data_IF_809478602095
#
_entry.id   IF_809478602095
#
_cell.length_a   1.000
_cell.length_b   1.000
_cell.length_c   1.000
_cell.angle_alpha   90.00
_cell.angle_beta   90.00
_cell.angle_gamma   90.00
#
_symmetry.space_group_name_H-M   'P 1'
#
loop_
_entity.id
_entity.type
_entity.pdbx_description
1 polymer ?
#
# COMPACT_ATOMS: atom_id res chain seq x y z
N UNK A 1 -4.95 -19.90 -0.90
CA UNK A 1 -5.88 -19.01 -0.40
C UNK A 1 -6.51 -19.50 1.51
N UNK A 2 -5.66 -20.57 1.53
CA UNK A 2 -5.75 -21.22 2.77
C UNK A 2 -4.89 -20.41 4.37
N UNK A 3 -4.52 -18.95 3.82
CA UNK A 3 -3.40 -18.57 4.81
C UNK A 3 -4.46 -17.73 5.48
N UNK A 4 -5.22 -16.89 4.84
CA UNK A 4 -6.27 -15.96 4.88
C UNK A 4 -7.16 -15.82 6.17
N UNK A 5 -7.64 -17.74 5.91
CA UNK A 5 -8.28 -18.10 7.63
C UNK A 5 -7.61 -17.72 8.69
N UNK A 6 -6.44 -18.10 8.42
CA UNK A 6 -5.68 -17.89 9.52
C UNK A 6 -4.78 -16.54 10.51
N UNK A 7 -5.77 -15.54 9.79
CA UNK A 7 -4.79 -14.19 10.27
C UNK A 7 -6.01 -13.78 11.77
N UNK A 8 -5.48 -14.23 12.91
CA UNK A 8 -5.55 -13.93 14.07
C UNK A 8 -5.25 -12.58 14.22
N UNK A 9 -5.77 -12.01 15.59
CA UNK A 9 -5.64 -10.87 15.72
C UNK A 9 -4.07 -10.75 16.68
N UNK A 10 -2.78 -10.52 16.14
CA UNK A 10 -1.75 -10.80 17.06
C UNK A 10 -1.95 -9.90 18.54
N UNK A 11 -1.20 -9.89 18.96
CA UNK A 11 -1.06 -9.44 20.23
C UNK A 11 -0.14 -8.45 20.09
N UNK A 12 -0.78 -7.00 20.09
CA UNK A 12 0.52 -5.94 19.55
C UNK A 12 0.73 -5.77 20.80
N UNK A 13 2.29 -5.00 20.90
CA UNK A 13 2.60 -4.36 21.82
C UNK A 13 2.02 -3.16 21.96
N UNK A 14 2.41 -2.29 22.89
CA UNK A 14 1.54 -1.17 23.22
C UNK A 14 2.91 -0.05 22.75
N UNK A 15 2.62 0.66 21.72
CA UNK A 15 3.76 1.89 21.17
C UNK A 15 2.86 2.98 21.89
N UNK A 16 3.81 3.99 22.10
CA UNK A 16 3.56 5.66 22.10
C UNK A 16 3.07 6.33 21.15
N UNK A 17 1.98 6.81 21.05
CA UNK A 17 1.58 7.59 19.58
C UNK A 17 2.69 9.32 19.65
N UNK A 18 2.94 9.55 20.76
CA UNK A 18 3.80 10.76 21.06
C UNK A 18 5.17 10.62 20.86
N UNK A 19 5.75 9.40 21.06
CA UNK A 19 7.11 9.12 20.26
C UNK A 19 7.06 8.98 19.07
N UNK A 20 8.29 9.17 18.52
CA UNK A 20 8.13 8.65 16.82
C UNK A 20 8.49 7.24 16.75
N UNK A 21 7.85 6.81 15.22
CA UNK A 21 8.04 5.51 14.88
C UNK A 21 8.90 5.23 13.98
N UNK A 22 10.49 4.88 13.91
CA UNK A 22 11.45 4.68 13.37
C UNK A 22 10.77 3.06 12.85
N UNK A 23 10.15 3.13 11.31
CA UNK A 23 10.04 1.92 10.77
C UNK A 23 11.30 1.73 9.73
N UNK A 24 11.96 0.66 9.87
CA UNK A 24 12.70 0.61 9.18
C UNK A 24 11.97 -0.82 8.22
N UNK A 25 11.88 -0.73 6.95
CA UNK A 25 11.30 -1.97 6.13
C UNK A 25 11.20 -0.86 4.32
N UNK A 26 11.29 -2.27 3.39
CA UNK A 26 10.66 -1.61 1.93
C UNK A 26 10.00 -2.42 1.24
N UNK A 27 9.56 -2.01 0.53
CA UNK A 27 8.34 -2.83 -0.23
C UNK A 27 7.31 -2.84 0.53
N UNK A 28 6.99 -4.41 0.44
CA UNK A 28 5.34 -4.84 1.22
C UNK A 28 6.40 -5.01 2.69
N UNK A 29 6.80 -4.85 3.11
CA UNK A 29 7.14 -4.44 4.75
C UNK A 29 7.09 -3.11 5.11
N UNK A 30 6.49 -2.10 4.07
CA UNK A 30 6.65 -0.62 4.79
C UNK A 30 5.55 -0.39 3.86
N UNK A 31 5.44 -0.50 2.24
CA UNK A 31 4.15 0.40 1.73
C UNK A 31 2.92 -0.26 2.20
N UNK A 32 2.18 -0.83 3.07
CA UNK A 32 0.72 -1.33 3.94
C UNK A 32 1.01 -0.45 5.28
N UNK A 33 1.85 -0.16 5.63
CA UNK A 33 2.18 0.51 7.09
C UNK A 33 1.99 1.85 6.27
N UNK A 34 2.82 2.64 5.12
CA UNK A 34 2.75 4.25 4.50
C UNK A 34 1.34 4.10 4.57
N UNK A 35 0.73 3.29 3.53
CA UNK A 35 -0.83 3.46 3.39
C UNK A 35 -1.40 4.24 4.51
N UNK A 36 -1.50 3.04 5.50
CA UNK A 36 -2.53 3.56 6.80
C UNK A 36 -2.30 4.39 7.72
N UNK A 37 -0.74 5.06 7.79
CA UNK A 37 -0.46 5.83 8.32
C UNK A 37 -0.94 7.00 7.15
N UNK A 38 -0.69 7.08 6.33
CA UNK A 38 -0.87 8.26 5.23
C UNK A 38 -2.56 8.60 5.46
N UNK A 39 -3.21 7.72 5.31
CA UNK A 39 -4.86 7.26 4.94
C UNK A 39 -5.45 7.74 6.74
N UNK A 40 -4.86 7.61 7.88
CA UNK A 40 -5.26 7.59 9.25
C UNK A 40 -4.53 8.65 9.94
N UNK A 41 -3.42 8.50 9.51
CA UNK A 41 -2.52 9.80 10.69
C UNK A 41 -3.00 11.00 10.76
N UNK A 42 -3.10 11.49 11.89
CA UNK A 42 -3.15 13.06 12.26
C UNK A 42 -2.16 13.41 11.86
N UNK A 43 -1.85 15.05 11.75
CA UNK A 43 -0.52 15.90 12.32
C UNK A 43 0.38 15.57 12.88
N UNK A 44 -0.09 15.00 14.15
CA UNK A 44 1.16 13.89 15.06
C UNK A 44 1.87 12.93 14.63
N UNK A 45 0.74 12.09 13.92
CA UNK A 45 1.10 10.43 13.67
C UNK A 45 2.38 10.75 12.34
N UNK A 46 1.80 12.05 11.04
CA UNK A 46 2.02 12.22 10.28
C UNK A 46 4.24 12.58 10.62
N UNK A 47 3.88 13.61 11.80
CA UNK A 47 5.60 14.24 12.00
C UNK A 47 6.31 13.14 12.84
N UNK A 48 5.48 12.01 13.43
CA UNK A 48 6.25 11.25 13.94
C UNK A 48 6.51 9.52 13.51
N UNK A 49 6.06 9.67 12.07
CA UNK A 49 6.40 8.67 11.23
C UNK A 49 7.74 8.72 10.81
N UNK A 50 8.23 7.79 10.62
CA UNK A 50 10.02 8.02 10.11
C UNK A 50 10.27 6.70 9.57
N UNK A 51 9.78 6.63 7.69
CA UNK A 51 10.39 5.73 7.22
C UNK A 51 11.95 5.28 6.92
N UNK A 52 12.29 4.34 7.19
CA UNK A 52 13.47 3.94 7.07
C UNK A 52 14.24 3.18 5.72
N UNK A 53 14.06 3.27 4.74
CA UNK A 53 13.49 2.56 3.65
C UNK A 53 14.96 2.40 2.65
N UNK A 54 15.56 3.69 2.49
CA UNK A 54 16.46 3.58 1.39
C UNK A 54 17.89 3.85 2.08
N UNK A 55 19.01 3.03 1.85
CA UNK A 55 20.57 3.31 2.10
C UNK A 55 21.18 4.21 2.40
N UNK A 56 20.57 5.52 1.67
CA UNK A 56 20.92 6.50 1.79
C UNK A 56 20.93 7.63 2.96
N UNK A 57 22.12 8.27 3.27
CA UNK A 57 22.29 8.85 4.66
C UNK A 57 21.15 9.88 4.50
N UNK A 58 20.17 9.98 5.61
CA UNK A 58 19.20 11.37 5.91
C UNK A 58 20.40 12.10 6.56
N UNK A 59 20.69 13.40 5.95
CA UNK A 59 21.67 14.35 6.99
C UNK A 59 20.79 15.15 8.07
N UNK A 60 21.47 14.65 9.36
CA UNK A 60 20.72 15.43 10.29
C UNK A 60 20.38 14.37 11.16
N UNK A 61 20.16 13.22 10.62
CA UNK A 61 18.96 12.12 10.97
C UNK A 61 19.77 12.18 12.97
N UNK A 62 19.10 11.73 14.08
CA UNK A 62 19.38 11.90 15.34
C UNK A 62 18.15 11.58 15.96
N UNK A 63 18.32 9.96 16.98
CA UNK A 63 17.89 9.53 17.83
C UNK A 63 17.34 10.54 18.84
N UNK A 64 16.06 10.71 18.98
CA UNK A 64 15.21 11.17 20.24
C UNK A 64 15.09 10.27 21.30
N UNK A 65 15.01 10.59 22.33
CA UNK A 65 14.69 9.70 23.94
C UNK A 65 13.13 9.55 23.45
N UNK A 66 12.89 8.53 23.70
CA UNK A 66 11.59 7.33 23.42
C UNK A 66 11.16 7.17 22.17
N UNK A 67 12.19 7.21 21.15
CA UNK A 67 12.19 6.59 19.46
C UNK A 67 11.76 5.29 19.99
N UNK A 68 10.59 4.70 18.86
CA UNK A 68 10.44 3.50 18.73
C UNK A 68 10.85 2.73 17.42
N UNK A 69 11.67 1.70 17.41
CA UNK A 69 12.07 1.05 16.46
C UNK A 69 11.62 0.08 15.95
N UNK A 70 10.90 0.07 14.69
CA UNK A 70 10.46 -1.36 14.35
C UNK A 70 11.42 -1.96 13.30
N UNK A 71 11.47 -2.69 13.26
CA UNK A 71 12.36 -3.74 11.88
C UNK A 71 11.21 -4.38 11.20
N UNK A 72 11.55 -4.31 10.17
CA UNK A 72 10.51 -5.34 9.25
C UNK A 72 10.87 -5.49 8.09
N UNK A 73 11.10 -7.31 8.48
CA UNK A 73 11.59 -8.00 6.88
C UNK A 73 10.90 -9.26 6.84
N UNK A 74 9.95 -9.46 6.09
CA UNK A 74 9.74 -11.02 6.36
C UNK A 74 10.93 -12.45 6.27
N UNK A 75 12.09 -12.21 5.15
CA UNK A 75 13.07 -12.88 4.89
C UNK A 75 14.04 -12.81 6.12
N UNK A 76 13.65 -11.77 6.66
CA UNK A 76 15.22 -11.09 7.95
C UNK A 76 16.75 -11.00 7.14
N UNK A 77 16.81 -10.71 5.67
CA UNK A 77 17.86 -10.44 4.78
C UNK A 77 17.69 -9.01 4.06
N UNK A 78 17.34 -8.59 4.09
CA UNK A 78 16.33 -7.11 3.58
C UNK A 78 18.27 -6.38 3.67
N UNK A 79 18.94 -5.98 2.54
CA UNK A 79 20.11 -5.44 2.97
C UNK A 79 20.06 -3.85 3.42
N UNK A 80 18.85 -3.26 3.05
CA UNK A 80 18.57 -1.93 3.45
C UNK A 80 18.08 -2.33 4.86
N UNK A 81 17.42 -2.81 5.29
CA UNK A 81 17.33 -3.09 6.86
C UNK A 81 18.43 -3.22 7.54
N UNK A 82 19.61 -4.01 7.35
CA UNK A 82 20.89 -4.44 8.06
C UNK A 82 21.42 -3.08 8.31
N UNK A 83 21.60 -2.14 6.81
CA UNK A 83 22.21 -0.88 6.43
C UNK A 83 21.83 -0.26 8.01
N UNK A 84 20.57 0.05 7.94
CA UNK A 84 20.02 0.96 8.85
C UNK A 84 20.11 0.34 10.32
N UNK A 85 19.98 -0.60 10.76
CA UNK A 85 20.44 -1.04 11.75
C UNK A 85 21.63 -0.84 11.72
N UNK A 86 22.78 -1.22 11.12
CA UNK A 86 24.23 -0.53 11.79
C UNK A 86 24.31 0.60 12.18
N UNK A 87 23.75 1.41 11.44
CA UNK A 87 23.69 3.01 11.28
C UNK A 87 23.24 3.69 12.41
N UNK A 88 21.67 3.04 13.02
CA UNK A 88 21.13 3.20 14.34
C UNK A 88 22.00 3.28 15.65
N UNK A 89 22.88 1.54 15.34
CA UNK A 89 23.37 1.32 16.44
C UNK A 89 24.71 2.22 16.87
N UNK A 90 25.21 2.81 15.47
CA UNK A 90 26.26 3.55 15.58
C UNK A 90 25.88 5.38 16.03
N UNK A 91 24.71 5.54 16.34
CA UNK A 91 23.89 6.64 17.04
C UNK A 91 24.25 6.90 18.55
N UNK A 92 24.75 8.04 18.82
CA UNK A 92 24.80 8.31 20.48
C UNK A 92 22.95 7.96 21.00
N UNK A 93 23.10 7.42 22.03
CA UNK A 93 21.82 7.26 22.38
C UNK A 93 20.51 5.80 22.18
N UNK A 94 21.16 4.79 20.99
CA UNK A 94 20.93 3.92 20.60
C UNK A 94 20.39 2.94 22.24
N UNK A 95 21.50 2.98 22.56
CA UNK A 95 21.35 1.91 23.81
C UNK A 95 20.67 2.40 25.03
N UNK A 96 19.96 3.50 25.34
CA UNK A 96 18.94 4.36 26.26
C UNK A 96 17.39 3.94 25.28
N UNK A 97 17.45 2.69 24.03
CA UNK A 97 16.07 3.17 23.46
C UNK A 97 15.67 1.35 24.26
N UNK A 98 14.10 1.45 24.10
CA UNK A 98 13.62 0.07 24.19
C UNK A 98 13.77 -0.81 23.30
N UNK A 99 14.08 -1.96 23.63
CA UNK A 99 14.72 -2.91 22.39
C UNK A 99 13.61 -2.76 21.21
N UNK A 100 14.07 -3.28 19.92
CA UNK A 100 13.44 -2.82 18.84
C UNK A 100 12.44 -4.10 18.46
N UNK A 101 11.21 -3.61 17.98
CA UNK A 101 10.06 -4.72 17.40
C UNK A 101 10.16 -5.30 16.23
N UNK A 102 9.99 -6.35 15.72
CA UNK A 102 10.68 -7.20 14.93
C UNK A 102 9.32 -7.49 14.16
N UNK A 103 9.20 -7.29 13.26
CA UNK A 103 7.82 -7.77 12.16
C UNK A 103 8.96 -8.86 11.16
N UNK A 104 8.79 -10.05 10.97
CA UNK A 104 9.34 -11.50 10.31
C UNK A 104 9.01 -12.52 10.43
N UNK A 105 9.58 -13.44 9.53
CA UNK A 105 8.90 -14.69 10.02
C UNK A 105 9.73 -15.50 11.04
N UNK A 106 8.43 -15.80 12.13
CA UNK A 106 8.88 -16.69 13.15
C UNK A 106 9.93 -18.08 12.93
N UNK A 107 10.98 -18.25 12.31
CA UNK A 107 11.58 -18.81 12.04
C UNK A 107 13.09 -19.10 11.86
N UNK A 108 14.38 -19.80 11.67
CA UNK A 108 15.49 -19.61 11.93
C UNK A 108 16.05 -18.13 10.59
N UNK A 109 15.22 -17.79 10.16
CA UNK A 109 16.12 -16.53 9.40
C UNK A 109 16.52 -15.81 10.65
N UNK A 110 17.89 -14.59 9.56
CA UNK A 110 18.75 -13.70 10.14
C UNK A 110 18.19 -12.97 11.40
N UNK A 111 17.01 -12.71 11.36
CA UNK A 111 16.52 -11.00 11.72
C UNK A 111 15.69 -11.65 13.17
N UNK A 112 15.23 -12.82 13.02
CA UNK A 112 14.81 -13.22 13.84
C UNK A 112 15.32 -13.72 14.78
N UNK A 113 16.60 -14.84 14.64
CA UNK A 113 17.97 -14.68 15.41
C UNK A 113 19.10 -13.81 15.74
N UNK A 114 18.63 -12.58 15.50
CA UNK A 114 19.32 -11.71 15.76
C UNK A 114 18.34 -11.03 16.82
N UNK A 115 17.29 -10.95 16.43
CA UNK A 115 15.59 -10.74 18.07
C UNK A 115 16.08 -11.05 19.00
N UNK A 116 16.23 -12.67 18.94
CA UNK A 116 16.13 -13.57 19.94
C UNK A 116 17.31 -13.34 21.32
N UNK A 117 18.29 -13.85 20.39
CA UNK A 117 19.94 -13.25 20.46
C UNK A 117 19.73 -11.68 21.83
N UNK A 118 19.11 -10.98 21.06
CA UNK A 118 18.82 -9.32 21.91
C UNK A 118 17.72 -9.11 22.86
N UNK A 119 17.01 -10.09 22.73
CA UNK A 119 15.45 -9.71 23.52
C UNK A 119 14.19 -8.97 23.54
N UNK A 120 14.43 -8.93 21.90
CA UNK A 120 13.31 -8.04 20.82
C UNK A 120 12.68 -8.81 20.75
N UNK A 121 11.07 -8.23 20.98
CA UNK A 121 9.79 -8.98 20.99
C UNK A 121 9.93 -9.28 18.97
N UNK A 122 9.32 -9.92 18.32
CA UNK A 122 8.93 -10.85 16.92
C UNK A 122 7.29 -10.52 17.14
N UNK A 123 6.66 -10.23 16.06
CA UNK A 123 5.89 -10.26 15.40
C UNK A 123 5.79 -11.06 14.52
N UNK A 124 5.21 -12.16 14.22
CA UNK A 124 4.88 -12.87 13.04
C UNK A 124 4.55 -13.01 12.26
N UNK A 125 5.10 -12.69 10.61
CA UNK A 125 4.47 -13.08 9.25
C UNK A 125 4.28 -14.43 9.10
N UNK A 126 3.38 -14.96 8.96
CA UNK A 126 2.80 -16.04 8.21
C UNK A 126 3.20 -16.13 6.71
N UNK A 127 4.53 -17.75 7.33
CA UNK A 127 5.70 -18.18 5.74
C UNK A 127 4.37 -18.48 4.48
N UNK A 128 3.32 -18.25 4.32
CA UNK A 128 2.54 -18.71 3.14
C UNK A 128 1.90 -17.20 2.76
N UNK A 129 2.46 -16.04 3.54
CA UNK A 129 2.15 -14.70 3.62
C UNK A 129 3.08 -14.21 2.57
N UNK A 130 3.27 -13.65 0.98
CA UNK A 130 4.26 -13.28 0.25
C UNK A 130 4.38 -11.59 0.85
N UNK A 131 5.58 -11.14 0.81
CA UNK A 131 5.73 -9.65 1.06
C UNK A 131 4.92 -8.67 0.79
N UNK A 132 4.41 -8.25 -0.54
CA UNK A 132 3.59 -7.73 -1.13
C UNK A 132 2.08 -7.84 -0.94
N UNK A 133 1.27 -8.92 -0.01
CA UNK A 133 0.59 -9.51 0.36
C UNK A 133 0.27 -9.11 2.20
N UNK A 134 1.64 -8.68 2.78
CA UNK A 134 1.37 -8.75 4.24
C UNK A 134 0.64 -7.68 4.61
N UNK A 135 -0.13 -6.87 4.09
CA UNK A 135 -1.34 -5.67 4.74
C UNK A 135 -1.95 -5.81 5.64
N UNK A 136 -2.16 -7.73 6.14
CA UNK A 136 -3.37 -8.06 7.08
C UNK A 136 -2.43 -8.51 7.96
N UNK A 137 -1.11 -8.19 8.12
CA UNK A 137 -0.23 -9.09 8.76
C UNK A 137 -0.06 -7.46 9.87
N UNK A 138 1.02 -7.93 11.38
CA UNK A 138 1.54 -6.62 12.16
C UNK A 138 2.27 -5.58 11.12
N UNK A 139 2.57 -6.12 9.88
CA UNK A 139 2.87 -4.81 8.52
C UNK A 139 2.22 -3.79 8.68
N UNK A 140 0.57 -4.09 9.03
CA UNK A 140 -0.46 -3.34 8.67
C UNK A 140 -1.26 -2.86 10.15
N UNK A 141 -1.15 -3.90 10.87
CA UNK A 141 -1.93 -3.81 12.06
C UNK A 141 -0.92 -3.13 13.37
N UNK A 142 -0.28 -3.39 13.12
CA UNK A 142 0.97 -2.42 14.44
C UNK A 142 0.76 -0.76 14.21
N UNK A 143 1.38 -0.20 12.67
CA UNK A 143 0.69 1.30 12.37
C UNK A 143 -0.61 1.51 13.16
N UNK A 144 -1.74 1.07 12.87
CA UNK A 144 -2.96 0.81 13.34
C UNK A 144 -2.58 1.20 14.74
N UNK A 145 -2.93 0.03 15.50
CA UNK A 145 -2.84 0.38 16.51
C UNK A 145 -2.10 1.26 17.27
N UNK A 146 -0.70 1.46 16.96
CA UNK A 146 -0.03 2.91 17.03
C UNK A 146 -0.66 3.85 17.62
N UNK A 147 -1.42 4.47 16.20
CA UNK A 147 -2.20 5.82 16.30
C UNK A 147 -2.98 5.65 16.95
N UNK A 148 -3.66 4.68 17.76
CA UNK A 148 -4.58 4.43 18.42
C UNK A 148 -5.98 4.01 17.64
N UNK A 149 -5.77 3.25 16.12
CA UNK A 149 -6.73 3.47 15.41
C UNK A 149 -7.63 2.07 15.75
N UNK A 150 -8.34 1.24 14.78
CA UNK A 150 -9.47 0.10 14.89
C UNK A 150 -8.55 -1.16 14.19
N UNK A 151 -7.32 -1.27 14.56
CA UNK A 151 -6.69 -2.86 13.51
C UNK A 151 -7.86 -3.64 13.27
N UNK A 152 -8.45 -4.46 14.52
CA UNK A 152 -9.59 -5.09 13.95
C UNK A 152 -10.53 -5.15 13.09
N UNK A 153 -11.22 -3.56 13.32
CA UNK A 153 -11.91 -3.40 11.94
C UNK A 153 -11.13 -3.47 10.89
N UNK A 154 -9.56 -3.00 10.25
CA UNK A 154 -9.13 -3.00 9.62
C UNK A 154 -9.15 -4.75 8.83
N UNK A 155 -8.95 -5.56 10.24
CA UNK A 155 -9.22 -7.20 9.47
C UNK A 155 -10.19 -7.70 9.41
N UNK A 156 -11.49 -7.18 10.38
CA UNK A 156 -13.18 -7.49 9.88
C UNK A 156 -13.31 -6.89 8.39
N UNK A 157 -13.02 -6.13 7.61
CA UNK A 157 -12.88 -5.35 6.22
C UNK A 157 -12.59 -6.47 5.33
N UNK A 158 -11.37 -6.87 5.64
CA UNK A 158 -10.54 -7.87 4.62
C UNK A 158 -11.45 -9.28 4.67
N UNK A 159 -11.70 -9.35 6.10
CA UNK A 159 -12.71 -11.17 6.43
C UNK A 159 -13.87 -10.50 5.55
N UNK A 160 -14.73 -9.99 5.41
CA UNK A 160 -16.14 -9.62 4.77
C UNK A 160 -15.40 -9.92 2.95
N UNK A 161 -14.76 -9.40 3.08
CA UNK A 161 -14.54 -9.89 1.41
C UNK A 161 -14.44 -11.20 0.77
N UNK A 162 -13.13 -11.70 1.86
CA UNK A 162 -13.22 -13.09 1.81
C UNK A 162 -14.31 -13.90 2.05
N UNK A 163 -14.98 -13.88 3.61
CA UNK A 163 -16.58 -14.68 3.16
C UNK A 163 -17.15 -14.32 2.19
N UNK A 164 -17.41 -13.18 1.16
CA UNK A 164 -18.38 -13.32 0.18
C UNK A 164 -17.66 -14.02 -1.04
N UNK A 165 -16.17 -13.85 -1.08
CA UNK A 165 -15.71 -14.80 -2.08
C UNK A 165 -16.35 -16.24 -1.73
N UNK A 166 -15.88 -16.86 -0.29
CA UNK A 166 -16.22 -18.30 -0.32
C UNK A 166 -17.67 -18.34 -0.11
N UNK A 167 -18.60 -17.93 -0.13
CA UNK A 167 -20.05 -18.33 -0.36
C UNK A 167 -20.82 -17.48 -1.78
N UNK A 168 -19.62 -16.55 -2.37
CA UNK A 168 -20.04 -16.85 -3.90
C UNK A 168 -20.87 -16.15 -4.20
N UNK A 169 -21.44 -14.87 -3.31
CA UNK A 169 -22.17 -14.17 -3.62
C UNK A 169 -21.89 -12.94 -2.44
N UNK A 170 -22.65 -11.33 -3.16
CA UNK A 170 -22.66 -10.64 -1.95
C UNK A 170 -21.49 -9.76 -2.86
N UNK A 171 -21.76 -7.93 -2.52
CA UNK A 171 -21.32 -6.91 -3.23
C UNK A 171 -19.85 -6.58 -3.96
N UNK A 172 -18.99 -7.33 -2.62
CA UNK A 172 -17.86 -7.32 -2.82
C UNK A 172 -16.97 -8.35 -4.13
N UNK A 173 -18.08 -9.76 -3.72
CA UNK A 173 -17.90 -10.83 -4.79
C UNK A 173 -18.09 -10.45 -6.16
N UNK A 174 -18.90 -9.74 -6.80
CA UNK A 174 -19.63 -9.33 -7.57
C UNK A 174 -18.69 -7.84 -8.43
N UNK A 175 -18.06 -7.02 -7.56
CA UNK A 175 -17.37 -6.26 -8.05
C UNK A 175 -15.97 -6.76 -8.55
N UNK A 176 -15.29 -7.79 -7.42
CA UNK A 176 -14.31 -8.14 -7.81
C UNK A 176 -14.41 -8.95 -9.22
N UNK A 177 -15.31 -9.98 -9.13
CA UNK A 177 -15.41 -10.55 -10.76
C UNK A 177 -15.80 -9.62 -11.93
N UNK A 178 -16.71 -8.65 -12.12
CA UNK A 178 -16.41 -7.32 -12.77
C UNK A 178 -15.42 -6.76 -13.20
N UNK A 179 -14.31 -6.18 -12.29
CA UNK A 179 -12.85 -6.18 -12.26
C UNK A 179 -12.61 -7.05 -12.91
N UNK A 180 -12.11 -8.33 -12.36
CA UNK A 180 -11.14 -8.90 -13.41
C UNK A 180 -11.44 -8.93 -14.63
N UNK A 181 -13.03 -9.37 -14.67
CA UNK A 181 -13.63 -9.61 -16.19
C UNK A 181 -13.29 -8.42 -17.70
N UNK A 182 -13.16 -7.29 -16.40
CA UNK A 182 -12.76 -6.06 -17.41
C UNK A 182 -11.23 -5.71 -17.67
N UNK A 183 -10.49 -5.74 -16.81
CA UNK A 183 -9.21 -6.42 -16.66
C UNK A 183 -8.78 -7.03 -18.06
N UNK A 184 -9.46 -8.59 -17.70
CA UNK A 184 -9.08 -9.86 -18.96
C UNK A 184 -9.45 -9.15 -20.37
N UNK A 185 -10.40 -8.64 -20.57
CA UNK A 185 -10.99 -8.29 -21.49
C UNK A 185 -9.66 -6.74 -22.02
N UNK A 186 -9.60 -6.12 -21.37
CA UNK A 186 -8.72 -4.68 -21.53
C UNK A 186 -7.50 -5.76 -22.10
N UNK A 187 -6.56 -6.45 -21.06
CA UNK A 187 -5.76 -7.31 -21.78
C UNK A 187 -5.45 -8.06 -23.27
N UNK A 188 -6.57 -8.75 -23.58
CA UNK A 188 -7.45 -9.33 -24.59
C UNK A 188 -6.93 -8.46 -25.69
N UNK A 189 -7.25 -7.03 -25.59
CA UNK A 189 -7.05 -5.99 -26.57
C UNK A 189 -6.27 -5.26 -26.39
N UNK A 190 -5.01 -5.78 -25.74
CA UNK A 190 -3.44 -4.92 -25.47
C UNK A 190 -3.63 -3.84 -24.96
N UNK A 191 -4.36 -3.49 -24.06
CA UNK A 191 -4.52 -2.31 -22.79
C UNK A 191 -3.89 -2.89 -21.64
N UNK A 192 -2.75 -2.58 -21.75
CA UNK A 192 -1.39 -3.13 -20.51
C UNK A 192 -0.99 -2.22 -19.33
N UNK A 193 -1.42 -1.18 -19.61
CA UNK A 193 -1.19 0.31 -18.61
C UNK A 193 -2.11 0.18 -17.56
N UNK A 194 -2.46 0.74 -16.53
CA UNK A 194 -3.80 1.08 -15.86
C UNK A 194 -3.10 1.69 -14.84
N UNK A 195 -3.92 3.05 -14.42
CA UNK A 195 -3.82 4.10 -13.89
C UNK A 195 -4.45 3.81 -12.28
N UNK A 196 -4.10 3.92 -11.22
CA UNK A 196 -4.88 3.91 -10.13
C UNK A 196 -5.21 5.63 -9.46
N UNK A 197 -6.00 6.22 -9.64
CA UNK A 197 -5.88 7.75 -9.29
C UNK A 197 -7.30 7.76 -8.19
N UNK A 198 -6.83 7.89 -6.76
CA UNK A 198 -7.55 8.45 -5.73
C UNK A 198 -7.86 9.86 -5.96
N UNK A 199 -9.04 10.37 -5.55
CA UNK A 199 -9.09 11.75 -5.39
C UNK A 199 -9.09 11.89 -3.96
N UNK A 200 -8.30 11.45 -3.10
CA UNK A 200 -8.21 12.11 -1.31
C UNK A 200 -6.61 11.59 -1.97
N UNK A 201 -5.60 12.71 -1.38
CA UNK A 201 -4.62 13.01 -1.37
C UNK A 201 -3.76 11.85 0.09
N UNK A 202 -4.61 11.44 1.09
CA UNK A 202 -4.47 10.79 2.33
C UNK A 202 -4.30 9.38 1.49
N UNK A 203 -4.89 8.81 0.55
CA UNK A 203 -4.49 7.55 -0.37
C UNK A 203 -3.65 7.32 -1.07
N UNK A 204 -2.80 8.35 -1.60
CA UNK A 204 -1.74 8.44 -2.00
C UNK A 204 -0.91 7.46 -1.97
N UNK A 205 -0.72 6.65 -1.28
CA UNK A 205 0.46 5.38 -0.62
C UNK A 205 -0.12 4.84 -1.28
N UNK A 206 -1.71 4.71 -0.92
CA UNK A 206 -2.22 3.29 -1.41
C UNK A 206 -2.16 3.05 -2.85
N UNK A 207 -1.87 3.71 -4.13
CA UNK A 207 -1.30 4.17 -5.51
C UNK A 207 -0.38 3.56 -5.30
N UNK A 208 0.62 3.89 -4.46
CA UNK A 208 1.89 2.99 -4.57
C UNK A 208 1.81 1.56 -4.10
N UNK A 209 1.57 0.96 -3.08
CA UNK A 209 0.88 0.01 -2.82
C UNK A 209 0.73 -1.52 -4.26
N UNK A 210 -0.69 -0.31 -4.35
CA UNK A 210 -1.56 -1.15 -5.12
C UNK A 210 -0.32 -1.24 -6.75
N UNK A 211 0.66 -0.31 -6.91
CA UNK A 211 1.47 -0.55 -7.64
C UNK A 211 2.89 -1.84 -7.64
N UNK A 212 2.90 -2.18 -6.37
CA UNK A 212 4.23 -3.08 -6.08
C UNK A 212 3.18 -4.29 -6.15
N UNK A 213 1.84 -4.23 -5.49
CA UNK A 213 0.82 -5.79 -5.72
C UNK A 213 0.45 -6.02 -7.14
N UNK A 214 0.51 -4.92 -7.77
CA UNK A 214 -0.18 -5.82 -9.63
C UNK A 214 1.08 -5.72 -10.31
N UNK A 215 2.57 -4.98 -10.41
CA UNK A 215 3.44 -4.90 -10.71
C UNK A 215 4.31 -6.23 -10.60
N UNK A 216 4.85 -6.76 -9.37
CA UNK A 216 5.14 -7.86 -8.87
C UNK A 216 4.55 -9.28 -9.12
N UNK A 217 3.16 -9.00 -9.00
CA UNK A 217 2.58 -10.11 -9.23
C UNK A 217 1.98 -10.65 -10.63
N UNK A 218 1.86 -9.79 -11.48
CA UNK A 218 1.68 -9.86 -12.99
C UNK A 218 2.65 -9.73 -13.91
N UNK A 219 3.85 -8.96 -14.03
CA UNK A 219 4.63 -8.78 -14.78
C UNK A 219 5.49 -10.11 -14.84
N UNK A 220 5.15 -11.73 -15.62
CA UNK A 220 5.71 -12.39 -15.78
C UNK A 220 5.85 -13.13 -17.07
N UNK A 221 6.60 -14.20 -17.11
CA UNK A 221 6.69 -14.87 -18.37
C UNK A 221 5.57 -16.25 -17.69
N UNK A 222 4.79 -16.11 -18.57
CA UNK A 222 3.84 -17.68 -18.52
C UNK A 222 4.41 -19.01 -18.99
N UNK A 223 3.95 -20.07 -18.69
CA UNK A 223 4.08 -21.55 -18.97
C UNK A 223 4.74 -21.90 -20.37
N UNK A 224 4.07 -20.93 -21.46
CA UNK A 224 3.89 -21.01 -22.77
C UNK A 224 4.87 -20.33 -23.35
N UNK A 225 5.69 -19.34 -22.85
CA UNK A 225 6.74 -18.31 -22.74
C UNK A 225 6.51 -16.82 -22.94
N UNK A 226 5.23 -16.58 -23.40
CA UNK A 226 4.98 -15.55 -23.17
C UNK A 226 5.08 -14.51 -22.40
N UNK A 227 5.30 -13.28 -22.30
CA UNK A 227 5.18 -11.96 -21.23
C UNK A 227 3.94 -11.47 -20.96
N UNK A 228 3.38 -11.91 -20.08
CA UNK A 228 2.12 -10.86 -19.69
C UNK A 228 2.39 -10.13 -18.62
N UNK A 229 1.17 -9.56 -18.26
CA UNK A 229 1.05 -8.41 -17.05
C UNK A 229 0.56 -7.18 -17.39
N UNK A 230 0.97 -6.61 -16.45
CA UNK A 230 -0.25 -4.76 -16.29
C UNK A 230 1.30 -3.90 -16.21
N UNK A 231 1.85 -3.11 -16.54
CA UNK A 231 1.83 -1.62 -15.87
C UNK A 231 1.34 -0.53 -15.09
N UNK A 232 1.84 -0.80 -13.83
CA UNK A 232 0.28 0.56 -12.62
C UNK A 232 1.04 1.39 -12.93
N UNK A 233 0.46 2.53 -13.33
CA UNK A 233 0.81 3.68 -13.03
C UNK A 233 0.12 4.44 -11.89
N UNK A 234 0.59 5.37 -10.85
CA UNK A 234 0.19 5.57 -9.88
C UNK A 234 0.20 7.36 -10.30
N UNK A 235 -0.88 7.47 -9.41
CA UNK A 235 -1.54 8.97 -9.72
C UNK A 235 -1.87 9.75 -8.40
N UNK A 236 -3.06 10.73 -8.48
CA UNK A 236 -3.83 11.10 -7.29
C UNK A 236 -4.55 12.37 -7.73
N UNK A 237 -5.72 12.73 -7.83
CA UNK A 237 -6.43 13.41 -8.04
C UNK A 237 -6.95 14.41 -6.95
N UNK A 238 -6.63 15.71 -7.20
CA UNK A 238 -6.80 16.33 -8.75
C UNK A 238 -5.33 16.48 -9.20
N UNK A 239 -4.02 16.45 -8.67
CA UNK A 239 -3.01 16.76 -9.06
C UNK A 239 -2.77 15.97 -10.10
N UNK A 240 -2.80 15.03 -10.53
CA UNK A 240 -2.04 14.32 -11.60
C UNK A 240 -3.45 14.65 -13.05
N UNK A 241 -4.53 15.21 -13.00
CA UNK A 241 -4.91 16.08 -13.71
C UNK A 241 -3.83 17.24 -14.30
N UNK A 242 -2.76 18.04 -13.71
CA UNK A 242 -2.18 18.97 -14.09
C UNK A 242 -1.42 17.98 -15.05
N UNK A 243 -0.52 16.73 -14.52
CA UNK A 243 0.34 16.27 -15.02
C UNK A 243 0.07 15.30 -16.59
N UNK A 244 -0.82 14.33 -15.53
CA UNK A 244 -0.32 13.21 -16.98
C UNK A 244 -2.18 13.02 -17.70
N UNK A 245 -2.84 13.55 -17.45
CA UNK A 245 -4.29 13.45 -17.92
C UNK A 245 -4.01 13.55 -19.30
N UNK A 246 -3.38 14.86 -19.62
CA UNK A 246 -2.91 14.88 -21.85
C UNK A 246 -2.72 13.56 -22.66
N UNK A 247 -1.73 13.17 -21.44
CA UNK A 247 -0.76 11.66 -22.22
C UNK A 247 -2.01 10.80 -22.00
N UNK A 248 -3.20 10.53 -21.25
CA UNK A 248 -4.51 9.85 -21.30
C UNK A 248 -5.56 9.87 -22.46
N UNK A 249 -5.72 10.78 -22.42
CA UNK A 249 -6.68 11.75 -23.40
C UNK A 249 -6.31 11.28 -24.13
N UNK A 250 -5.44 12.07 -25.09
CA UNK A 250 -4.76 12.16 -26.49
C UNK A 250 -3.63 11.05 -26.96
N UNK A 251 -2.81 10.63 -26.08
CA UNK A 251 -1.81 9.59 -26.28
C UNK A 251 -2.39 8.33 -27.28
N UNK A 252 -1.09 7.15 -27.14
CA UNK A 252 -1.57 5.70 -27.51
C UNK A 252 -2.85 4.91 -26.39
N UNK A 253 -3.39 4.34 -27.28
CA UNK A 253 -4.77 4.06 -26.61
C UNK A 253 -3.97 3.00 -26.13
N UNK A 254 -3.81 2.31 -24.92
CA UNK A 254 -2.87 1.40 -24.36
C UNK A 254 -3.09 1.23 -22.95
N UNK A 255 -4.34 1.96 -22.57
CA UNK A 255 -4.49 2.48 -20.92
C UNK A 255 -5.64 2.60 -20.93
N UNK A 256 -6.15 2.05 -19.57
CA UNK A 256 -6.98 2.36 -18.72
C UNK A 256 -7.13 3.58 -17.28
N UNK A 257 -8.03 3.89 -16.74
CA UNK A 257 -8.18 4.27 -15.82
C UNK A 257 -9.02 3.71 -14.55
N UNK A 258 -8.56 3.58 -13.38
CA UNK A 258 -9.12 3.49 -12.04
C UNK A 258 -9.93 4.92 -11.15
N UNK A 259 -10.49 5.51 -11.30
CA UNK A 259 -10.74 6.73 -10.60
C UNK A 259 -11.69 6.09 -9.05
N UNK A 260 -10.52 6.20 -8.10
CA UNK A 260 -11.27 6.13 -6.75
C UNK A 260 -11.88 7.64 -6.03
N UNK A 261 -13.07 7.08 -5.28
CA UNK A 261 -13.74 8.10 -4.65
C UNK A 261 -13.40 7.71 -3.34
N UNK A 262 -13.95 8.58 -2.41
CA UNK A 262 -14.51 8.44 -0.92
C UNK A 262 -15.91 9.42 -0.81
N UNK A 263 -16.98 8.59 -0.44
CA UNK A 263 -17.93 9.63 0.09
C UNK A 263 -17.94 9.76 1.35
N UNK A 264 -19.15 10.77 1.66
CA UNK A 264 -18.80 11.65 3.13
C UNK A 264 -18.21 12.85 2.94
N UNK A 265 -17.78 13.61 3.77
CA UNK A 265 -17.19 14.64 3.82
C UNK A 265 -15.74 14.80 4.06
N UNK A 266 -14.87 14.80 2.88
CA UNK A 266 -13.84 14.57 2.76
C UNK A 266 -12.69 15.82 3.24
N UNK A 267 -13.37 16.92 3.13
CA UNK A 267 -13.12 18.56 3.34
C UNK A 267 -14.05 19.02 3.74
N UNK A 268 -15.08 19.29 5.00
CA UNK A 268 -16.23 19.41 5.73
C UNK A 268 -15.94 21.16 5.83
N UNK A 269 -14.63 21.24 5.99
CA UNK A 269 -15.10 23.25 6.22
C UNK A 269 -15.50 23.93 4.98
N UNK A 270 -15.83 25.04 5.47
CA UNK A 270 -16.24 26.21 4.82
C UNK A 270 -15.38 26.94 3.93
N UNK A 271 -15.23 27.32 2.40
CA UNK A 271 -14.58 28.30 2.35
C UNK A 271 -14.98 29.71 2.01
N UNK A 272 -13.59 30.47 2.02
CA UNK A 272 -14.01 31.71 2.38
C UNK A 272 -13.20 32.31 1.07
N UNK A 273 -13.77 32.47 0.06
CA UNK A 273 -13.39 33.22 -1.45
C UNK A 273 -12.79 35.00 -1.17
N UNK A 274 -11.49 34.95 -1.53
CA UNK A 274 -11.21 36.42 -1.01
C UNK A 274 -12.01 37.51 -2.13
N UNK A 275 -12.11 38.62 -1.60
CA UNK A 275 -12.91 39.64 -2.48
C UNK A 275 -12.78 39.88 -3.88
N UNK A 276 -13.06 39.79 -4.60
CA UNK A 276 -12.72 39.48 -6.28
C UNK A 276 -12.15 38.40 -6.91
N UNK A 277 -12.68 37.18 -6.35
CA UNK A 277 -12.83 36.00 -6.62
C UNK A 277 -13.27 35.83 -7.74
N UNK A 278 -12.50 35.04 -8.71
CA UNK A 278 -13.24 34.81 -10.06
C UNK A 278 -14.62 33.27 -9.61
N UNK A 279 -14.69 32.73 -8.66
CA UNK A 279 -15.46 32.04 -8.07
C UNK A 279 -15.66 31.92 -6.67
N UNK A 280 -17.03 33.12 -6.82
CA UNK A 280 -17.75 33.74 -5.85
C UNK A 280 -18.31 32.72 -4.89
N UNK A 281 -18.45 31.68 -5.87
CA UNK A 281 -19.97 30.28 -5.60
C UNK A 281 -19.29 30.02 -4.07
N UNK A 282 -18.00 29.80 -4.38
CA UNK A 282 -16.75 28.65 -3.23
C UNK A 282 -17.51 28.82 -1.97
N UNK A 283 -17.86 29.72 -1.59
CA UNK A 283 -18.52 30.21 -0.51
C UNK A 283 -19.81 29.39 0.30
N UNK A 284 -20.19 28.28 -1.07
CA UNK A 284 -21.64 27.39 -0.76
C UNK A 284 -21.11 26.10 -0.74
N UNK A 285 -19.58 25.68 -1.02
CA UNK A 285 -18.96 24.78 -1.69
C UNK A 285 -18.52 24.23 -0.17
N UNK A 286 -17.88 22.67 0.09
CA UNK A 286 -17.23 22.28 0.87
C UNK A 286 -16.14 21.44 -0.20
N UNK A 287 -14.40 21.67 0.28
CA UNK A 287 -13.59 21.23 -0.72
C UNK A 287 -13.61 19.64 -1.01
N UNK A 288 -14.46 18.30 -0.60
CA UNK A 288 -15.58 17.45 -0.39
C UNK A 288 -16.11 17.38 -1.73
N UNK A 289 -17.37 18.31 -1.98
CA UNK A 289 -17.45 18.89 -3.25
C UNK A 289 -16.60 19.25 -4.20
N UNK A 290 -15.82 19.77 -4.18
CA UNK A 290 -14.76 20.15 -5.30
C UNK A 290 -14.42 18.82 -5.89
N UNK A 291 -13.63 18.44 -4.81
CA UNK A 291 -13.23 16.72 -4.89
C UNK A 291 -13.95 15.52 -6.30
N UNK A 292 -15.11 15.77 -5.48
CA UNK A 292 -16.10 14.97 -6.24
C UNK A 292 -16.45 15.24 -7.61
N UNK A 293 -16.60 16.45 -7.53
CA UNK A 293 -17.04 17.52 -9.19
C UNK A 293 -16.14 16.86 -9.96
N UNK A 294 -14.71 16.79 -9.45
CA UNK A 294 -13.64 16.81 -10.22
C UNK A 294 -13.21 15.77 -10.88
N UNK A 295 -13.57 14.27 -9.56
CA UNK A 295 -13.38 13.27 -10.05
C UNK A 295 -14.82 12.75 -11.19
N UNK A 296 -15.53 13.11 -10.87
CA UNK A 296 -16.89 12.80 -11.90
C UNK A 296 -16.46 13.79 -13.66
N UNK A 297 -16.25 14.96 -13.14
CA UNK A 297 -16.01 15.79 -14.78
C UNK A 297 -14.44 15.34 -15.37
N UNK A 298 -13.47 14.77 -14.44
CA UNK A 298 -12.45 13.86 -15.63
C UNK A 298 -12.74 12.59 -15.87
N UNK A 299 -13.37 11.68 -14.91
CA UNK A 299 -14.34 10.29 -15.53
C UNK A 299 -15.14 10.63 -16.35
N UNK A 300 -15.70 11.74 -17.17
CA UNK A 300 -16.68 11.40 -18.00
C UNK A 300 -15.61 12.07 -18.97
N UNK A 301 -15.06 12.88 -18.95
CA UNK A 301 -14.07 13.39 -19.88
C UNK A 301 -13.18 12.32 -20.80
N UNK A 302 -12.70 11.47 -19.75
CA UNK A 302 -11.90 9.83 -20.25
C UNK A 302 -12.95 9.09 -21.04
N UNK A 303 -14.09 8.60 -20.24
CA UNK A 303 -14.83 7.83 -21.03
C UNK A 303 -15.19 8.39 -22.50
N UNK A 304 -15.48 9.99 -22.43
CA UNK A 304 -15.74 10.52 -24.08
C UNK A 304 -14.82 10.83 -24.57
N UNK A 305 -13.60 10.18 -24.35
CA UNK A 305 -12.10 10.19 -25.10
C UNK A 305 -12.08 8.89 -25.54
N UNK A 306 -13.03 7.93 -25.30
CA UNK A 306 -12.44 5.96 -25.34
C UNK A 306 -11.87 5.49 -24.66
N UNK A 307 -11.47 6.30 -23.26
CA UNK A 307 -10.38 5.43 -22.44
C UNK A 307 -11.31 4.95 -21.19
N UNK A 308 -11.04 3.37 -21.17
CA UNK A 308 -11.50 2.56 -20.03
C UNK A 308 -11.51 3.00 -18.85
N UNK A 309 -12.24 3.15 -18.11
CA UNK A 309 -12.79 3.99 -16.78
C UNK A 309 -13.43 2.64 -15.83
N UNK A 310 -12.71 2.38 -14.86
CA UNK A 310 -13.22 1.46 -13.60
C UNK A 310 -13.47 2.74 -12.38
N UNK A 311 -14.78 2.83 -12.25
CA UNK A 311 -15.16 3.45 -10.83
C UNK A 311 -14.90 2.55 -9.66
N UNK A 312 -14.15 3.39 -8.63
CA UNK A 312 -14.28 2.34 -7.28
C UNK A 312 -14.41 3.74 -6.44
N UNK A 313 -15.47 3.73 -5.40
CA UNK A 313 -15.80 4.24 -4.39
C UNK A 313 -15.63 3.60 -3.09
N UNK A 314 -15.63 4.09 -2.25
CA UNK A 314 -15.43 3.84 -0.30
C UNK A 314 -16.48 4.65 0.61
N UNK A 315 -17.62 4.02 0.77
CA UNK A 315 -18.42 4.69 1.60
C UNK A 315 -18.25 5.83 2.63
N UNK A 316 -16.61 5.19 3.17
CA UNK A 316 -15.90 6.35 4.04
C UNK A 316 -14.37 5.96 4.31
N UNK A 317 -13.76 6.61 4.45
CA UNK A 317 -12.29 6.46 4.90
C UNK A 317 -12.49 6.24 6.11
N UNK A 318 -12.45 4.84 6.63
CA UNK A 318 -12.40 4.67 7.55
C UNK A 318 -11.06 2.45 7.24
N UNK A 319 -11.00 2.49 8.98
CA UNK A 319 -10.23 0.98 8.84
C UNK A 319 -10.98 -0.11 8.06
N UNK A 320 -12.26 -0.26 8.12
CA UNK A 320 -13.04 -1.28 7.38
C UNK A 320 -13.05 -1.60 5.74
N UNK A 321 -13.70 -0.17 5.33
CA UNK A 321 -13.55 0.27 4.21
C UNK A 321 -12.12 0.10 3.27
N UNK A 322 -10.87 1.26 3.91
CA UNK A 322 -9.40 0.21 3.61
C UNK A 322 -9.10 -0.96 3.29
N UNK A 323 -9.46 -1.72 4.33
CA UNK A 323 -9.39 -2.86 4.73
C UNK A 323 -10.10 -3.93 3.55
N UNK A 324 -11.52 -3.67 3.50
CA UNK A 324 -12.23 -4.45 1.99
C UNK A 324 -11.46 -4.44 1.04
N UNK A 325 -11.02 -2.75 0.62
CA UNK A 325 -10.75 -2.17 -0.48
C UNK A 325 -9.11 -3.20 -0.53
N UNK A 326 -8.54 -2.90 0.13
CA UNK A 326 -6.95 -3.33 -0.07
C UNK A 326 -7.20 -5.41 -0.32
N UNK A 327 -8.07 -5.67 0.08
CA UNK A 327 -8.42 -7.39 0.29
C UNK A 327 -9.14 -7.72 -0.72
N UNK A 328 -9.96 -6.68 -1.80
CA UNK A 328 -10.51 -7.14 -2.84
C UNK A 328 -9.46 -6.98 -3.71
N UNK A 329 -8.84 -5.88 -3.83
CA UNK A 329 -6.98 -6.12 -4.91
C UNK A 329 -6.63 -6.97 -4.62
N UNK A 330 -6.17 -7.67 -3.63
CA UNK A 330 -5.32 -8.79 -3.36
C UNK A 330 -5.88 -10.27 -4.01
N UNK A 331 -7.24 -10.28 -3.58
CA UNK A 331 -8.06 -11.34 -4.62
C UNK A 331 -8.33 -10.94 -6.38
N UNK A 332 -8.76 -10.07 -6.63
CA UNK A 332 -8.53 -9.48 -8.09
C UNK A 332 -7.26 -10.03 -8.75
N UNK A 333 -5.69 -9.72 -7.87
CA UNK A 333 -4.58 -10.08 -8.83
C UNK A 333 -3.88 -11.39 -8.49
N UNK A 334 -4.57 -12.58 -7.48
CA UNK A 334 -4.75 -13.87 -7.50
C UNK A 334 -5.52 -14.33 -8.89
N UNK A 335 -7.00 -13.78 -9.15
CA UNK A 335 -7.82 -14.11 -9.85
C UNK A 335 -6.86 -14.00 -11.18
N UNK A 336 -6.50 -13.41 -11.73
CA UNK A 336 -6.11 -12.62 -12.15
C UNK A 336 -5.02 -13.45 -13.16
N UNK A 337 -3.85 -13.52 -12.03
CA UNK A 337 -2.87 -14.43 -12.02
C UNK A 337 -3.24 -15.64 -12.53
N UNK A 338 -4.46 -16.42 -12.15
CA UNK A 338 -4.28 -17.72 -12.25
C UNK A 338 -5.07 -17.31 -13.82
N UNK A 339 -6.16 -16.41 -14.30
CA UNK A 339 -6.37 -16.50 -15.47
C UNK A 339 -5.43 -16.40 -16.18
N UNK A 340 -4.64 -15.55 -16.13
CA UNK A 340 -3.34 -15.52 -17.50
C UNK A 340 -2.45 -16.60 -16.70
N UNK A 341 -2.84 -17.40 -16.40
CA UNK A 341 -1.70 -18.66 -16.42
C UNK A 341 -0.73 -18.31 -15.69
N UNK A 342 -0.12 -17.09 -14.13
CA UNK A 342 0.65 -17.03 -13.93
C UNK A 342 0.76 -17.45 -12.86
N UNK A 343 1.72 -17.64 -12.11
CA UNK A 343 1.50 -17.76 -10.68
C UNK A 343 1.68 -16.12 -9.88
N UNK A 344 0.57 -15.81 -9.36
CA UNK A 344 1.20 -14.69 -8.88
C UNK A 344 1.67 -14.03 -7.21
N UNK A 345 1.87 -15.51 -6.76
CA UNK A 345 2.77 -15.27 -5.21
C UNK A 345 3.79 -15.34 -5.67
N UNK A 346 4.51 -15.71 -6.56
CA UNK A 346 6.18 -15.83 -6.53
C UNK A 346 6.72 -14.29 -7.34
N UNK A 347 8.09 -14.04 -7.14
CA UNK A 347 8.95 -12.99 -7.99
C UNK A 347 10.27 -13.59 -8.64
N UNK A 348 10.53 -14.35 -9.22
CA UNK A 348 12.19 -15.15 -9.73
C UNK A 348 13.02 -14.05 -10.01
N UNK A 349 12.72 -13.17 -10.80
CA UNK A 349 13.48 -12.00 -11.65
C UNK A 349 14.06 -11.31 -11.19
N UNK A 350 13.58 -10.63 -9.72
CA UNK A 350 14.23 -10.03 -8.93
C UNK A 350 15.05 -10.29 -8.31
N UNK A 351 15.35 -11.73 -8.03
CA UNK A 351 16.84 -12.43 -7.45
C UNK A 351 18.11 -12.41 -7.99
N UNK A 352 18.42 -12.13 -9.26
CA UNK A 352 19.15 -11.94 -10.24
C UNK A 352 19.92 -11.23 -10.10
N UNK A 353 19.07 -9.25 -9.64
CA UNK A 353 19.67 -7.79 -9.24
C UNK A 353 20.00 -8.18 -8.05
N UNK A 354 19.54 -8.92 -6.93
CA UNK A 354 20.39 -9.30 -5.31
C UNK A 354 21.19 -9.75 -5.62
N UNK A 355 22.02 -10.97 -5.85
CA UNK A 355 22.43 -11.52 -6.20
C UNK A 355 23.90 -10.98 -7.13
N UNK A 356 23.80 -10.40 -7.91
CA UNK A 356 24.52 -8.94 -8.51
C UNK A 356 25.12 -8.20 -7.64
N UNK A 357 24.04 -7.30 -6.68
CA UNK A 357 24.24 -6.16 -5.62
C UNK A 357 25.23 -7.08 -4.74
N UNK A 358 25.22 -7.82 -3.48
CA UNK A 358 25.66 -8.80 -3.03
C UNK A 358 27.45 -8.96 -3.47
N UNK A 359 27.53 -9.60 -4.52
CA UNK A 359 29.02 -10.02 -5.02
C UNK A 359 29.70 -8.78 -5.72
N UNK A 360 28.99 -7.76 -5.95
CA UNK A 360 29.55 -6.36 -6.40
C UNK A 360 30.09 -5.78 -4.59
N UNK A 361 29.18 -6.38 -3.24
CA UNK A 361 29.54 -5.60 -2.20
C UNK A 361 30.59 -6.60 -1.60
N UNK A 362 30.99 -7.82 -2.30
CA UNK A 362 31.88 -8.98 -1.67
C UNK A 362 31.21 -9.78 -0.12
N UNK A 363 29.39 -9.72 -0.21
CA UNK A 363 29.02 -9.97 0.69
C UNK A 363 28.20 -11.30 0.04
N UNK A 364 28.68 -11.70 -0.92
CA UNK A 364 27.70 -13.21 -1.23
C UNK A 364 28.76 -14.35 -0.93
#
# INVERSE_FOLDING_TARGET
>A
MGGWRKLAEPALPVLDPAQRLLWCGIGGSLLPSETLVRAFGNDRAARNWVPLASPERVPEFQLQSGDQLVFASKSGKTLELWTWMARLRALPGFGDLAAPVLVTQDDANPLATWGRANGCRILPIPVEVGGRFSAFTPIGTLPLAWMGHDASAFLRGGREVIGQIEVDRGPWRDRIAATVEMLLDAHRRGLTEWVLMPYAMRLDSLSAWWVQLLAESLGKVAKDGTRKGFTPIRAVGPVDQHSQLQRWMAGPRNLGVIVMTVEGAQAPEKLDPPPGSPYPGLASLQGGDILRAQAEGTTGALEAAGVPVLRWSLPALDEREVGAFMMAWQAIIGLLGFALELDPFDQPEVEDGKKRTFKRLGLG
#
